data_IF_838705672394
#
_entry.id   IF_838705672394
#
_cell.length_a   1.000
_cell.length_b   1.000
_cell.length_c   1.000
_cell.angle_alpha   90.00
_cell.angle_beta   90.00
_cell.angle_gamma   90.00
#
_symmetry.space_group_name_H-M   'P 1'
#
loop_
_entity.id
_entity.type
_entity.pdbx_description
1 polymer ?
#
# COMPACT_ATOMS: atom_id res chain seq x y z
N UNK A 1 22.53 21.72 -50.52
CA UNK A 1 23.30 21.44 -49.28
C UNK A 1 22.29 20.39 -48.69
N UNK A 2 23.24 19.04 -48.13
CA UNK A 2 22.63 17.80 -48.38
C UNK A 2 22.74 17.33 -47.16
N UNK A 3 23.29 17.62 -46.25
CA UNK A 3 24.31 17.50 -44.96
C UNK A 3 23.70 17.25 -43.53
N UNK A 4 22.52 17.45 -43.25
CA UNK A 4 22.28 18.01 -41.28
C UNK A 4 20.94 17.23 -41.47
N UNK A 5 20.77 16.26 -42.67
CA UNK A 5 19.14 15.61 -41.85
C UNK A 5 19.41 14.14 -41.71
N UNK A 6 20.62 13.58 -41.59
CA UNK A 6 21.04 12.32 -41.71
C UNK A 6 22.00 12.15 -40.22
N UNK A 7 22.17 13.17 -39.38
CA UNK A 7 22.61 12.67 -38.15
C UNK A 7 22.21 12.61 -37.32
N UNK A 8 21.19 12.81 -37.08
CA UNK A 8 19.54 12.43 -35.88
C UNK A 8 19.29 11.01 -35.99
N UNK A 9 19.76 10.05 -37.09
CA UNK A 9 18.99 9.09 -37.27
C UNK A 9 19.91 7.92 -37.35
N UNK A 10 20.91 8.00 -36.18
CA UNK A 10 21.32 6.97 -35.88
C UNK A 10 22.18 6.92 -34.24
N UNK A 11 21.54 6.22 -33.55
CA UNK A 11 21.71 5.49 -32.67
C UNK A 11 20.17 4.93 -31.47
N UNK A 12 19.70 4.10 -31.85
CA UNK A 12 18.52 3.21 -31.14
C UNK A 12 19.88 2.44 -30.29
N UNK A 13 19.89 2.05 -29.20
CA UNK A 13 20.84 1.18 -28.09
C UNK A 13 20.01 0.06 -28.35
N UNK A 14 19.46 -0.88 -29.19
CA UNK A 14 19.03 -1.79 -29.38
C UNK A 14 20.37 -2.71 -29.12
N UNK A 15 20.76 -2.31 -27.68
CA UNK A 15 21.93 -3.00 -27.26
C UNK A 15 21.64 -2.93 -25.88
N UNK A 16 21.43 -4.80 -25.17
CA UNK A 16 21.42 -5.15 -23.71
C UNK A 16 20.43 -5.16 -23.11
N UNK A 17 19.21 -5.86 -23.92
CA UNK A 17 18.09 -6.28 -22.76
C UNK A 17 18.62 -6.94 -21.83
N UNK A 18 20.19 -7.46 -21.60
CA UNK A 18 21.11 -7.77 -20.11
C UNK A 18 20.74 -6.56 -19.17
N UNK A 19 21.84 -5.66 -19.68
CA UNK A 19 22.02 -4.60 -18.94
C UNK A 19 20.33 -3.84 -18.08
N UNK A 20 19.76 -3.91 -18.74
CA UNK A 20 18.36 -3.32 -18.31
C UNK A 20 18.33 -4.37 -17.25
N UNK A 21 17.54 -5.58 -17.28
CA UNK A 21 17.45 -6.34 -16.72
C UNK A 21 18.08 -6.67 -15.35
N UNK A 22 19.39 -6.44 -15.77
CA UNK A 22 20.19 -6.68 -14.44
C UNK A 22 19.61 -5.36 -13.50
N UNK A 23 19.72 -4.02 -14.08
CA UNK A 23 19.29 -3.02 -13.29
C UNK A 23 17.83 -3.10 -12.09
N UNK A 24 16.99 -3.97 -13.09
CA UNK A 24 15.51 -3.85 -12.42
C UNK A 24 15.26 -5.42 -11.68
N UNK A 25 16.30 -6.88 -11.60
CA UNK A 25 16.60 -7.53 -11.05
C UNK A 25 17.17 -7.40 -9.73
N UNK A 26 18.32 -6.56 -9.80
CA UNK A 26 19.37 -5.76 -8.74
C UNK A 26 18.27 -5.25 -7.41
N UNK A 27 16.98 -4.47 -7.93
CA UNK A 27 16.30 -4.44 -6.79
C UNK A 27 15.20 -5.83 -5.96
N UNK A 28 15.00 -6.05 -7.05
CA UNK A 28 14.05 -7.12 -6.42
C UNK A 28 14.80 -7.96 -6.09
N UNK A 29 15.79 -8.50 -6.43
CA UNK A 29 16.70 -9.57 -5.49
C UNK A 29 17.00 -9.19 -4.48
N UNK A 30 17.16 -7.46 -4.42
CA UNK A 30 18.14 -7.12 -3.13
C UNK A 30 16.89 -6.87 -1.88
N UNK A 31 15.66 -6.59 -2.56
CA UNK A 31 14.49 -6.69 -1.57
C UNK A 31 14.16 -8.11 -1.38
N UNK A 32 13.93 -8.96 -1.51
CA UNK A 32 14.10 -10.60 -1.70
C UNK A 32 15.19 -11.09 -1.04
N UNK A 33 16.19 -10.54 -1.23
CA UNK A 33 17.29 -10.69 -0.38
C UNK A 33 17.13 -10.34 1.06
N UNK A 34 17.24 -8.88 1.28
CA UNK A 34 16.65 -8.23 2.53
C UNK A 34 15.88 -9.02 3.13
N UNK A 35 14.58 -9.47 2.84
CA UNK A 35 13.58 -9.73 3.43
C UNK A 35 14.16 -11.00 3.86
N UNK A 36 15.03 -11.73 2.87
CA UNK A 36 15.65 -13.06 3.61
C UNK A 36 16.36 -13.00 4.46
N UNK A 37 17.42 -12.41 4.34
CA UNK A 37 18.74 -12.13 5.68
C UNK A 37 17.69 -11.33 6.69
N UNK A 38 16.54 -10.28 6.96
CA UNK A 38 15.99 -10.44 7.82
C UNK A 38 15.23 -11.84 8.24
N UNK A 39 14.75 -12.52 7.51
CA UNK A 39 14.06 -13.68 7.61
C UNK A 39 15.50 -14.97 8.68
N UNK A 40 16.61 -14.52 7.96
CA UNK A 40 17.49 -15.91 8.68
C UNK A 40 18.03 -15.29 9.92
N UNK A 41 18.17 -13.66 9.78
CA UNK A 41 18.52 -13.42 11.81
C UNK A 41 17.92 -13.49 12.95
N UNK A 42 16.56 -13.49 12.36
CA UNK A 42 15.03 -13.76 13.52
C UNK A 42 15.13 -15.92 13.48
N UNK A 43 16.79 -16.57 13.00
CA UNK A 43 16.63 -17.89 13.42
C UNK A 43 15.07 -18.85 12.63
N UNK A 44 14.50 -18.47 11.85
CA UNK A 44 13.59 -18.78 11.09
C UNK A 44 12.20 -19.18 12.21
N UNK A 45 12.18 -18.03 13.27
CA UNK A 45 11.09 -18.36 14.09
C UNK A 45 10.10 -17.25 14.27
N UNK A 46 10.21 -16.34 13.19
CA UNK A 46 9.16 -15.51 12.76
C UNK A 46 8.40 -15.04 11.50
N UNK A 47 8.10 -16.02 10.42
CA UNK A 47 6.95 -15.24 9.90
C UNK A 47 5.89 -14.36 10.62
N UNK A 48 5.92 -14.45 11.53
CA UNK A 48 5.26 -13.85 12.86
C UNK A 48 5.68 -12.17 13.28
N UNK A 49 6.68 -11.71 12.64
CA UNK A 49 7.66 -10.44 12.46
C UNK A 49 6.87 -10.05 11.76
N UNK A 50 7.07 -10.40 10.45
CA UNK A 50 6.29 -9.63 9.10
C UNK A 50 5.20 -9.61 8.96
N UNK A 51 4.42 -10.54 9.55
CA UNK A 51 2.89 -10.48 9.45
C UNK A 51 2.20 -11.21 10.90
N UNK A 52 0.89 -10.61 10.91
CA UNK A 52 0.26 -10.95 12.87
C UNK A 52 0.27 -12.51 12.21
N UNK A 53 0.56 -13.47 13.37
CA UNK A 53 0.48 -14.98 13.95
C UNK A 53 -0.92 -14.95 14.04
N UNK A 54 -1.34 -14.18 14.76
CA UNK A 54 -3.14 -14.21 14.57
C UNK A 54 -3.41 -13.85 13.80
N UNK A 55 -4.58 -14.32 13.01
CA UNK A 55 -5.12 -14.20 12.27
C UNK A 55 -6.43 -13.77 12.37
N UNK A 56 -6.85 -13.65 13.77
CA UNK A 56 -7.92 -13.02 14.45
C UNK A 56 -7.45 -11.34 14.68
N UNK A 57 -6.47 -10.82 14.01
CA UNK A 57 -5.89 -9.84 14.05
C UNK A 57 -5.85 -9.09 12.72
N UNK A 58 -6.18 -9.74 11.22
CA UNK A 58 -6.43 -9.24 10.43
C UNK A 58 -7.13 -8.01 10.47
N UNK A 59 -6.67 -7.19 9.61
CA UNK A 59 -7.64 -5.57 9.41
C UNK A 59 -8.13 -4.80 10.24
N UNK A 60 -7.71 -5.34 11.89
CA UNK A 60 -8.02 -4.60 13.09
C UNK A 60 -7.45 -2.98 13.18
N UNK A 61 -6.28 -3.25 12.72
CA UNK A 61 -6.06 -1.47 12.88
C UNK A 61 -6.91 -0.45 12.73
N UNK A 62 -7.73 -0.87 10.96
CA UNK A 62 -8.51 -0.14 10.58
C UNK A 62 -10.38 -0.24 11.85
N UNK A 63 -10.72 -1.67 11.85
CA UNK A 63 -12.21 -1.59 12.43
C UNK A 63 -11.85 -0.79 14.51
N UNK A 64 -10.75 -1.46 15.02
CA UNK A 64 -10.91 -0.36 16.02
C UNK A 64 -10.38 0.64 15.88
N UNK A 65 -10.06 1.27 14.85
CA UNK A 65 -9.95 3.02 15.02
C UNK A 65 -11.43 3.61 14.73
N UNK A 66 -12.26 2.61 13.87
CA UNK A 66 -13.47 2.70 13.90
C UNK A 66 -14.35 2.84 14.96
N UNK A 67 -14.34 1.68 16.12
CA UNK A 67 -14.75 1.78 16.78
C UNK A 67 -14.38 2.95 17.88
N UNK A 68 -13.12 3.41 17.63
CA UNK A 68 -12.66 4.53 18.46
C UNK A 68 -13.48 5.70 18.07
N UNK A 69 -13.95 5.74 17.07
CA UNK A 69 -14.04 7.23 16.50
C UNK A 69 -16.17 7.10 16.26
N UNK A 70 -16.86 5.98 16.55
CA UNK A 70 -18.32 5.83 17.23
C UNK A 70 -18.41 6.14 18.52
N UNK A 71 -17.58 5.92 19.09
CA UNK A 71 -17.60 6.58 20.95
C UNK A 71 -17.28 7.49 21.08
N UNK A 72 -17.09 8.18 19.86
CA UNK A 72 -16.87 9.88 19.93
C UNK A 72 -15.24 10.21 20.58
N UNK A 73 -14.53 9.79 21.07
CA UNK A 73 -13.38 9.95 21.80
C UNK A 73 -12.58 9.13 20.98
N UNK A 74 -11.86 9.33 20.25
CA UNK A 74 -10.84 8.45 19.37
C UNK A 74 -9.37 8.53 20.14
N UNK A 75 -9.62 9.07 20.93
CA UNK A 75 -8.11 8.91 21.65
C UNK A 75 -7.88 8.26 23.42
N UNK A 76 -9.02 7.89 23.77
CA UNK A 76 -10.02 7.20 24.84
C UNK A 76 -8.92 5.86 25.21
N UNK A 77 -8.31 5.66 24.21
CA UNK A 77 -7.16 4.05 24.01
C UNK A 77 -6.05 4.46 23.19
N UNK A 78 -5.74 5.47 23.77
CA UNK A 78 -3.94 5.60 23.52
C UNK A 78 -3.85 5.80 22.42
N UNK A 79 -5.04 5.83 21.00
CA UNK A 79 -4.54 6.06 19.92
C UNK A 79 -2.78 7.76 19.27
N UNK A 80 -2.30 6.87 18.56
CA UNK A 80 -0.82 7.94 18.61
C UNK A 80 -1.38 8.37 16.91
N UNK A 81 -2.83 8.64 16.49
CA UNK A 81 -2.97 9.04 14.76
C UNK A 81 -2.90 10.39 15.06
N UNK A 82 -2.99 10.91 13.88
CA UNK A 82 -3.27 12.60 13.78
C UNK A 82 -4.61 12.97 13.78
N UNK A 83 -5.22 13.75 14.24
CA UNK A 83 -6.91 13.68 13.86
C UNK A 83 -7.17 13.73 12.40
N UNK A 84 -6.28 14.22 11.80
CA UNK A 84 -6.84 14.00 10.29
C UNK A 84 -7.13 12.48 9.73
N UNK A 85 -6.64 11.81 10.24
CA UNK A 85 -6.89 10.41 10.31
C UNK A 85 -8.38 9.76 10.79
N UNK A 86 -8.47 10.26 11.80
CA UNK A 86 -10.10 10.23 12.51
C UNK A 86 -11.35 10.64 11.64
N UNK A 87 -10.92 11.94 10.91
CA UNK A 87 -11.90 12.31 10.49
C UNK A 87 -12.08 11.74 8.83
N UNK A 88 -10.89 11.12 8.36
CA UNK A 88 -11.28 10.48 7.21
C UNK A 88 -11.72 8.82 7.60
N UNK A 89 -11.58 8.48 8.78
CA UNK A 89 -12.54 7.45 9.30
C UNK A 89 -13.68 7.58 9.55
N UNK A 90 -13.68 8.59 10.32
CA UNK A 90 -15.67 9.58 10.36
C UNK A 90 -15.82 9.48 9.16
N UNK A 91 -16.08 10.18 7.83
CA UNK A 91 -16.26 9.71 6.92
C UNK A 91 -16.73 8.09 6.43
N UNK A 92 -15.51 7.34 6.70
CA UNK A 92 -16.09 6.06 6.01
C UNK A 92 -17.27 5.64 7.13
N UNK A 93 -17.29 5.91 8.16
CA UNK A 93 -18.49 5.32 9.20
C UNK A 93 -19.79 5.84 8.50
N UNK A 94 -19.63 7.04 7.79
CA UNK A 94 -21.00 7.08 7.36
C UNK A 94 -21.78 6.30 6.56
N UNK A 95 -20.63 5.64 6.36
CA UNK A 95 -21.47 4.65 4.86
C UNK A 95 -21.49 3.41 5.70
N UNK A 96 -20.84 3.64 7.20
CA UNK A 96 -21.95 2.11 7.96
C UNK A 96 -22.97 1.97 8.02
N UNK A 97 -24.25 1.05 7.66
CA UNK A 97 -25.70 1.17 8.03
C UNK A 97 -25.44 0.61 10.31
N UNK A 98 -26.30 1.76 10.37
CA UNK A 98 -26.50 1.11 11.86
C UNK A 98 -27.85 0.21 11.84
N UNK A 99 -27.40 -0.78 12.11
CA UNK A 99 -28.08 -2.19 11.78
C UNK A 99 -28.50 -2.17 13.56
N UNK A 100 -29.70 -3.10 13.92
CA UNK A 100 -30.23 -2.89 15.11
C UNK A 100 -29.09 -4.86 15.48
N UNK A 101 -28.97 -4.47 16.58
CA UNK A 101 -28.12 -5.89 17.41
C UNK A 101 -26.49 -5.61 17.19
N UNK A 102 -25.94 -4.67 16.64
CA UNK A 102 -24.57 -5.07 16.50
C UNK A 102 -23.83 -4.06 17.47
N UNK A 103 -22.77 -4.50 17.75
CA UNK A 103 -22.22 -3.41 19.04
C UNK A 103 -20.60 -2.76 18.50
N UNK A 104 -21.32 -1.51 17.51
CA UNK A 104 -20.45 -0.43 17.08
C UNK A 104 -19.14 0.08 17.87
N UNK A 105 -19.22 -0.39 19.26
CA UNK A 105 -18.20 -0.39 19.61
C UNK A 105 -16.93 -0.59 19.97
N UNK A 106 -17.24 -1.78 19.44
CA UNK A 106 -16.13 -3.02 19.22
C UNK A 106 -15.63 -3.29 17.79
N UNK A 107 -14.22 -3.41 18.03
CA UNK A 107 -13.78 -3.15 16.47
C UNK A 107 -13.42 -4.69 16.00
N UNK A 108 -14.21 -5.98 17.06
CA UNK A 108 -13.76 -7.25 16.40
C UNK A 108 -15.23 -7.76 15.79
N UNK A 109 -16.35 -6.82 16.59
CA UNK A 109 -17.79 -7.11 16.20
C UNK A 109 -17.99 -6.18 14.71
N UNK A 110 -17.15 -5.64 14.74
CA UNK A 110 -17.50 -4.31 13.53
C UNK A 110 -16.94 -5.50 12.11
N UNK A 111 -15.75 -5.97 12.57
CA UNK A 111 -15.13 -7.21 11.36
C UNK A 111 -15.75 -7.73 10.71
N UNK A 112 -16.71 -8.28 11.71
CA UNK A 112 -17.25 -9.50 11.49
C UNK A 112 -18.60 -9.06 10.83
N UNK A 113 -19.11 -7.88 11.25
CA UNK A 113 -20.44 -7.23 10.49
C UNK A 113 -20.06 -6.42 8.58
N UNK A 114 -20.96 -7.61 7.97
CA UNK A 114 -20.28 -7.41 6.58
C UNK A 114 -20.41 -5.94 5.93
N UNK A 115 -21.74 -5.56 6.69
CA UNK A 115 -21.80 -3.78 5.59
C UNK A 115 -20.84 -2.61 6.30
N UNK A 116 -19.67 -3.37 7.81
CA UNK A 116 -18.65 -2.40 7.67
C UNK A 116 -17.39 -2.67 7.30
N UNK A 117 -17.26 -4.13 6.66
CA UNK A 117 -16.14 -4.50 6.01
C UNK A 117 -16.37 -3.70 4.53
N UNK A 118 -17.73 -3.46 4.13
CA UNK A 118 -17.64 -3.11 2.38
C UNK A 118 -16.60 -1.59 2.05
N UNK A 119 -17.00 -0.62 3.70
CA UNK A 119 -16.29 0.68 3.22
C UNK A 119 -14.72 0.18 3.08
N UNK A 120 -14.06 -0.42 3.98
CA UNK A 120 -13.50 -1.41 4.26
C UNK A 120 -12.20 -1.35 3.02
N UNK A 121 -13.20 -2.31 2.04
CA UNK A 121 -12.40 -2.99 0.82
C UNK A 121 -12.45 -1.82 0.06
N UNK A 122 -13.71 -0.88 0.18
CA UNK A 122 -13.48 0.36 -0.96
C UNK A 122 -12.06 0.81 -0.82
N UNK A 123 -12.14 1.47 0.39
CA UNK A 123 -10.83 1.64 0.65
C UNK A 123 -9.72 1.04 0.24
N UNK A 124 -9.42 0.10 0.70
CA UNK A 124 -8.13 -0.66 0.58
C UNK A 124 -8.19 -0.87 -1.29
N UNK A 125 -9.13 -1.15 -1.84
CA UNK A 125 -8.80 -1.13 -3.42
C UNK A 125 -8.92 0.46 -3.83
N UNK A 126 -9.41 1.48 -3.39
CA UNK A 126 -9.09 2.73 -4.09
C UNK A 126 -7.51 3.16 -3.50
N UNK A 127 -6.86 2.78 -2.71
CA UNK A 127 -5.96 2.97 -2.48
C UNK A 127 -4.57 2.16 -3.42
N UNK A 128 -4.76 0.78 -3.57
CA UNK A 128 -3.74 0.32 -3.97
C UNK A 128 -4.29 0.99 -5.54
N UNK A 129 -5.37 1.37 -6.36
CA UNK A 129 -5.46 2.00 -8.11
C UNK A 129 -4.88 3.09 -7.59
N UNK A 130 -5.15 3.99 -6.63
CA UNK A 130 -4.29 5.73 -6.36
C UNK A 130 -2.64 5.39 -6.85
N UNK A 131 -2.18 4.32 -5.77
CA UNK A 131 -0.65 4.04 -5.77
C UNK A 131 -0.42 3.27 -7.44
N UNK A 132 -0.92 2.39 -8.11
CA UNK A 132 -0.70 1.89 -9.46
C UNK A 132 -1.02 3.01 -10.27
N UNK A 133 -1.63 4.09 -10.11
CA UNK A 133 -2.08 5.09 -11.31
C UNK A 133 -0.83 6.09 -10.76
N UNK A 134 -0.77 6.47 -9.55
CA UNK A 134 0.81 7.12 -9.58
C UNK A 134 2.06 6.67 -9.60
N UNK A 135 2.34 5.58 -9.63
CA UNK A 135 3.13 4.67 -10.42
C UNK A 135 3.75 4.83 -11.18
N UNK A 136 2.89 4.65 -12.12
CA UNK A 136 2.83 4.58 -13.66
C UNK A 136 2.55 5.72 -14.17
N UNK A 137 2.20 6.58 -13.39
CA UNK A 137 2.55 8.04 -13.72
C UNK A 137 3.50 8.93 -13.82
N UNK A 138 4.54 8.26 -12.13
CA UNK A 138 6.04 8.58 -12.09
C UNK A 138 7.06 7.92 -13.65
N UNK A 139 6.65 6.96 -13.66
CA UNK A 139 7.55 5.73 -14.37
C UNK A 139 6.93 6.28 -16.32
N UNK A 140 6.19 7.33 -16.67
CA UNK A 140 5.68 7.80 -17.82
C UNK A 140 7.19 8.16 -18.64
N UNK A 141 7.10 7.25 -19.90
CA UNK A 141 8.33 7.27 -20.73
C UNK A 141 9.56 6.50 -20.78
N UNK A 142 9.37 5.21 -19.57
CA UNK A 142 9.88 4.00 -19.34
C UNK A 142 9.73 2.71 -20.26
N UNK A 143 10.25 2.09 -20.63
CA UNK A 143 9.45 0.77 -21.18
C UNK A 143 8.31 -0.03 -20.14
N UNK A 144 7.64 -0.75 -21.22
CA UNK A 144 6.32 -1.14 -20.06
C UNK A 144 6.40 -2.26 -19.39
N UNK A 145 7.90 -2.93 -18.94
CA UNK A 145 8.09 -4.03 -18.10
C UNK A 145 8.89 -3.29 -17.23
N UNK A 146 9.40 -1.94 -17.26
CA UNK A 146 10.14 -1.29 -15.94
C UNK A 146 8.86 -0.85 -15.46
N UNK A 147 8.06 -0.37 -15.92
CA UNK A 147 6.38 -0.15 -15.08
C UNK A 147 5.92 -1.00 -14.36
N UNK A 148 5.65 -2.31 -15.00
CA UNK A 148 5.10 -3.66 -14.36
C UNK A 148 6.11 -4.49 -13.31
N UNK A 149 7.48 -4.23 -13.62
CA UNK A 149 8.23 -4.77 -12.76
C UNK A 149 8.32 -4.15 -11.49
N UNK A 150 8.36 -2.02 -11.30
CA UNK A 150 8.35 -1.22 -10.36
C UNK A 150 7.24 -1.20 -9.74
N UNK A 151 5.77 -1.07 -10.70
CA UNK A 151 4.21 -1.25 -9.44
C UNK A 151 4.67 -2.99 -8.52
N UNK A 152 4.79 -3.68 -9.38
CA UNK A 152 4.97 -5.42 -8.48
C UNK A 152 5.85 -5.02 -7.12
N UNK A 153 7.35 -4.21 -7.27
CA UNK A 153 7.82 -3.95 -6.47
C UNK A 153 7.64 -2.83 -5.14
N UNK A 154 6.94 -1.91 -5.65
CA UNK A 154 6.01 -0.87 -4.76
C UNK A 154 4.97 -1.98 -3.89
N UNK A 155 4.10 -2.91 -4.61
CA UNK A 155 3.00 -3.40 -3.75
C UNK A 155 3.73 -4.72 -3.23
N UNK A 156 4.35 -5.26 -3.82
CA UNK A 156 5.02 -6.73 -2.84
C UNK A 156 5.84 -6.29 -2.04
N UNK A 157 6.19 -5.04 -1.78
CA UNK A 157 7.51 -4.83 -0.42
C UNK A 157 6.81 -5.00 0.89
N UNK A 158 7.98 -5.76 1.72
CA UNK A 158 7.27 -6.15 3.40
C UNK A 158 6.56 -4.91 3.68
N UNK A 159 7.05 -3.85 4.10
CA UNK A 159 6.39 -2.81 4.66
C UNK A 159 4.75 -2.37 4.07
N UNK A 160 4.66 -2.23 2.42
CA UNK A 160 3.31 -2.55 1.88
C UNK A 160 2.30 -4.14 2.17
N UNK A 161 2.36 -4.96 2.23
CA UNK A 161 2.31 -6.34 2.77
C UNK A 161 1.90 -6.01 4.15
N UNK A 162 2.52 -5.85 4.85
CA UNK A 162 2.18 -5.81 6.25
C UNK A 162 1.22 -4.62 6.37
N UNK A 163 1.07 -3.29 6.05
CA UNK A 163 0.13 -2.63 5.94
C UNK A 163 -1.27 -2.76 5.45
N UNK A 164 -1.05 -3.75 4.40
CA UNK A 164 -2.47 -4.42 4.07
C UNK A 164 -3.30 -5.24 4.78
N UNK A 165 -1.71 -5.76 5.15
CA UNK A 165 -2.56 -7.04 6.22
C UNK A 165 -3.76 -6.77 7.21
N UNK A 166 -2.46 -5.70 8.02
CA UNK A 166 -3.35 -4.23 9.31
C UNK A 166 -4.62 -3.51 8.62
N UNK A 167 -4.81 -3.32 7.54
CA UNK A 167 -5.56 -2.57 6.74
C UNK A 167 -5.33 -0.84 7.81
N UNK A 168 -4.22 -1.01 7.43
CA UNK A 168 -3.98 0.55 8.65
C UNK A 168 -3.79 1.84 7.70
N UNK A 169 -4.57 2.91 8.16
CA UNK A 169 -4.82 4.06 7.56
C UNK A 169 -3.21 4.80 7.05
N UNK A 170 -2.28 4.29 7.14
CA UNK A 170 -1.04 4.78 6.40
C UNK A 170 -0.68 4.74 5.00
N UNK A 171 -1.73 3.45 4.89
CA UNK A 171 -1.96 3.47 2.72
C UNK A 171 -2.55 4.61 2.41
N UNK A 172 -3.55 5.50 2.48
CA UNK A 172 -3.62 6.88 2.18
C UNK A 172 -2.67 7.92 2.59
N UNK A 173 -2.24 7.67 3.59
CA UNK A 173 -0.25 8.88 3.54
C UNK A 173 0.13 8.38 2.13
N UNK A 174 0.85 7.05 2.43
CA UNK A 174 1.41 6.62 1.08
C UNK A 174 1.01 6.92 -0.04
N UNK A 175 -0.29 6.65 -0.33
CA UNK A 175 -1.08 7.03 -1.69
C UNK A 175 -1.18 8.56 -2.03
N UNK A 176 -1.08 9.08 -1.21
CA UNK A 176 -1.13 10.62 -1.32
C UNK A 176 0.27 11.26 -1.56
N UNK A 177 1.35 10.88 -0.93
CA UNK A 177 2.53 11.00 -1.22
C UNK A 177 3.42 10.83 -2.58
N UNK A 178 2.61 9.48 -3.03
CA UNK A 178 3.12 8.93 -4.37
C UNK A 178 2.36 9.56 -5.83
N UNK A 179 1.17 10.54 -5.21
CA UNK A 179 0.17 11.31 -6.38
C UNK A 179 0.62 13.16 -5.86
N UNK A 180 1.77 13.15 -4.84
CA UNK A 180 1.80 14.32 -4.59
C UNK A 180 3.58 14.52 -5.61
N UNK A 181 4.02 12.93 -5.48
CA UNK A 181 5.40 13.12 -6.40
C UNK A 181 4.99 13.28 -8.00
N UNK A 182 3.92 12.29 -8.12
CA UNK A 182 3.70 12.07 -9.95
C UNK A 182 3.54 13.64 -10.20
N UNK A 183 2.68 14.66 -9.66
CA UNK A 183 2.14 15.71 -10.23
C UNK A 183 3.14 17.00 -10.14
N UNK A 184 4.05 17.12 -9.11
CA UNK A 184 5.28 17.69 -8.55
C UNK A 184 6.40 17.20 -8.90
#
# INVERSE_FOLDING_TARGET
MKGISECVRRKSPAGCGIETAIYYLVPLISITLGSLVCFWLDYGNNPSAYFITDWTNTGMDYFNMLAAVSQGDPYANYANWPPMCFLILRFLFHFVPRGEGVDLSNGFAMRDYMPAALPYLVYVVACLLVIGFATMRLLRGSKPIVQCSMLAATILCGPMLFALERGNIILISFASLLVYLALY
#
